data_IF_806873025429
#
_entry.id   IF_806873025429
#
_cell.length_a   1.000
_cell.length_b   1.000
_cell.length_c   1.000
_cell.angle_alpha   90.00
_cell.angle_beta   90.00
_cell.angle_gamma   90.00
#
_symmetry.space_group_name_H-M   'P 1'
#
loop_
_entity.id
_entity.type
_entity.pdbx_description
1 polymer ?
#
# COMPACT_ATOMS: atom_id res chain seq x y z
N UNK A 1 -11.07 25.26 6.64
CA UNK A 1 -10.04 26.06 5.73
C UNK A 1 -9.70 24.97 4.83
N UNK A 2 -9.02 25.00 3.55
CA UNK A 2 -8.14 24.36 2.87
C UNK A 2 -7.03 25.68 2.65
N UNK A 3 -5.71 25.32 3.27
CA UNK A 3 -4.60 26.73 3.64
C UNK A 3 -4.29 26.48 1.53
N UNK A 4 -4.19 27.44 0.89
CA UNK A 4 -3.44 27.14 -0.66
C UNK A 4 -1.98 28.06 -0.90
N UNK A 5 -1.26 26.75 -0.46
CA UNK A 5 -0.09 26.26 -0.84
C UNK A 5 -0.05 26.43 -2.31
N UNK A 6 1.55 26.60 -2.75
CA UNK A 6 1.82 26.33 -4.27
C UNK A 6 2.40 25.07 -4.63
N UNK A 7 1.69 24.49 -5.59
CA UNK A 7 1.81 23.01 -5.83
C UNK A 7 3.59 22.46 -5.88
N UNK A 8 3.97 23.18 -6.10
CA UNK A 8 5.85 22.48 -5.82
C UNK A 8 6.11 22.25 -3.95
N UNK A 9 5.42 23.40 -3.09
CA UNK A 9 5.13 23.06 -1.97
C UNK A 9 4.92 22.28 -1.77
N UNK A 10 3.12 21.80 -2.25
CA UNK A 10 2.75 20.18 -1.69
C UNK A 10 3.24 18.85 -2.28
N UNK A 11 3.78 19.21 -3.09
CA UNK A 11 4.20 18.11 -3.46
C UNK A 11 6.21 17.40 -2.80
N UNK A 12 6.50 18.86 -2.72
CA UNK A 12 7.79 18.64 -2.05
C UNK A 12 7.49 18.44 -0.39
N UNK A 13 6.28 19.13 0.37
CA UNK A 13 6.53 18.77 1.83
C UNK A 13 5.59 17.07 1.80
N UNK A 14 5.01 16.35 1.14
CA UNK A 14 4.22 15.46 1.19
C UNK A 14 5.30 14.10 1.12
N UNK A 15 6.97 14.04 1.08
CA UNK A 15 7.44 13.10 0.67
C UNK A 15 8.29 13.04 2.46
N UNK A 16 8.05 11.55 2.59
CA UNK A 16 8.54 10.92 3.99
C UNK A 16 9.53 10.13 3.11
N UNK A 17 11.16 10.22 4.26
CA UNK A 17 11.83 9.02 3.74
C UNK A 17 12.09 8.53 5.20
N UNK A 18 11.71 6.89 5.09
CA UNK A 18 11.44 6.27 5.98
C UNK A 18 12.17 4.89 5.54
N UNK A 19 13.13 4.72 6.98
CA UNK A 19 13.74 3.26 6.99
C UNK A 19 12.71 2.01 7.26
N UNK A 20 12.59 0.95 6.86
CA UNK A 20 11.77 -0.12 7.10
C UNK A 20 12.90 -1.34 6.54
N UNK A 21 12.55 -2.60 7.24
CA UNK A 21 13.35 -4.02 6.85
C UNK A 21 14.70 -3.31 6.03
N UNK A 22 15.41 -2.73 6.83
CA UNK A 22 16.76 -2.32 6.44
C UNK A 22 16.75 -1.19 5.31
N UNK A 23 15.60 -1.03 4.55
CA UNK A 23 16.09 -0.02 3.26
C UNK A 23 15.34 1.16 3.32
N UNK A 24 15.68 1.79 2.57
CA UNK A 24 14.85 3.55 2.88
C UNK A 24 14.01 3.65 1.75
N UNK A 25 12.71 3.49 2.23
CA UNK A 25 11.88 3.64 1.35
C UNK A 25 11.16 5.40 1.14
N UNK A 26 10.75 6.07 0.06
CA UNK A 26 10.35 7.20 -0.41
C UNK A 26 9.07 7.12 -0.18
N UNK A 27 8.19 7.81 0.53
CA UNK A 27 6.85 7.56 1.41
C UNK A 27 6.27 8.87 0.70
N UNK A 28 5.16 9.05 -0.35
CA UNK A 28 4.22 10.03 -0.47
C UNK A 28 3.06 10.04 0.16
N UNK A 29 2.85 11.27 1.05
CA UNK A 29 1.44 11.08 2.01
C UNK A 29 0.74 12.43 0.80
N UNK A 30 0.16 11.56 -0.06
CA UNK A 30 -1.29 12.63 -0.02
C UNK A 30 -2.79 12.80 0.30
N UNK A 31 -2.64 13.99 0.51
CA UNK A 31 -3.66 14.84 1.46
C UNK A 31 -4.25 15.32 0.21
N UNK A 32 -4.47 15.44 -0.96
CA UNK A 32 -5.36 16.16 -1.64
C UNK A 32 -5.16 15.43 -3.03
N UNK A 33 -6.21 16.14 -4.36
CA UNK A 33 -6.10 15.17 -5.62
C UNK A 33 -4.75 15.39 -6.49
N UNK A 34 -3.73 16.83 -6.18
CA UNK A 34 -2.58 17.00 -7.01
C UNK A 34 -1.81 16.08 -6.59
N UNK A 35 -1.42 16.22 -5.19
CA UNK A 35 -0.42 14.97 -4.23
C UNK A 35 -0.84 13.80 -5.18
N UNK A 36 -1.69 13.18 -4.79
CA UNK A 36 -2.39 11.87 -5.09
C UNK A 36 -2.17 11.36 -6.47
N UNK A 37 -2.58 12.32 -7.37
CA UNK A 37 -2.38 11.96 -8.78
C UNK A 37 -1.15 11.90 -9.74
N UNK A 38 0.06 12.65 -8.95
CA UNK A 38 1.30 12.72 -8.75
C UNK A 38 2.30 11.65 -8.70
N UNK A 39 1.58 11.21 -7.16
CA UNK A 39 2.26 10.01 -6.62
C UNK A 39 1.76 8.83 -7.71
N UNK A 40 0.71 8.66 -8.15
CA UNK A 40 0.10 7.39 -8.89
C UNK A 40 1.03 7.77 -10.28
N UNK A 41 1.47 8.70 -10.68
CA UNK A 41 2.26 9.22 -11.49
C UNK A 41 3.75 8.45 -11.43
N UNK A 42 4.28 8.62 -10.60
CA UNK A 42 5.54 8.52 -10.06
C UNK A 42 5.45 6.51 -9.76
N UNK A 43 4.39 6.25 -9.67
CA UNK A 43 4.34 4.62 -9.53
C UNK A 43 3.90 4.29 -10.75
N UNK A 44 3.40 4.59 -11.55
CA UNK A 44 3.55 4.08 -13.09
C UNK A 44 5.13 4.35 -13.54
N UNK A 45 6.04 5.78 -13.40
CA UNK A 45 7.04 5.26 -13.51
C UNK A 45 8.02 4.01 -13.33
N UNK A 46 8.06 4.30 -12.17
CA UNK A 46 8.35 2.62 -11.49
C UNK A 46 8.21 1.99 -12.43
N UNK A 47 6.83 1.27 -12.69
CA UNK A 47 6.81 0.20 -13.04
C UNK A 47 6.96 0.15 -14.97
N UNK A 48 7.18 1.10 -15.49
CA UNK A 48 7.36 1.32 -16.88
C UNK A 48 7.92 0.24 -17.63
N UNK A 49 9.27 -0.44 -17.20
CA UNK A 49 10.23 -1.25 -17.75
C UNK A 49 9.30 -2.69 -17.58
N UNK A 50 8.56 -2.97 -16.77
CA UNK A 50 8.16 -4.35 -16.55
C UNK A 50 6.44 -5.14 -16.89
N UNK A 51 7.18 -5.84 -17.79
CA UNK A 51 6.00 -6.41 -18.31
C UNK A 51 4.76 -6.83 -17.57
N UNK A 52 4.79 -7.15 -16.43
CA UNK A 52 3.82 -7.86 -15.34
C UNK A 52 3.77 -7.48 -14.16
N UNK A 53 3.45 -5.51 -13.62
CA UNK A 53 4.02 -5.01 -12.79
C UNK A 53 2.87 -5.56 -11.41
N UNK A 54 3.75 -5.28 -10.93
CA UNK A 54 3.08 -5.91 -9.42
C UNK A 54 3.14 -4.99 -8.40
N UNK A 55 1.99 -4.28 -7.71
CA UNK A 55 2.04 -3.39 -7.02
C UNK A 55 1.10 -3.81 -5.20
N UNK A 56 1.96 -3.53 -3.88
CA UNK A 56 1.62 -3.63 -3.40
C UNK A 56 0.41 -2.85 -2.51
N UNK A 57 -0.22 -3.19 -1.62
CA UNK A 57 -1.42 -2.71 -1.83
C UNK A 57 -2.21 -2.57 -0.05
N UNK A 58 -2.44 -2.06 0.45
CA UNK A 58 -3.12 -1.65 1.71
C UNK A 58 -4.26 -0.74 1.78
N UNK A 59 -5.20 -1.14 3.06
CA UNK A 59 -6.34 -0.02 3.07
C UNK A 59 -5.97 -0.40 4.71
N UNK A 60 -6.16 0.81 5.11
CA UNK A 60 -5.39 1.23 6.85
C UNK A 60 -6.55 1.84 7.60
N UNK A 61 -7.09 1.65 9.15
CA UNK A 61 -7.48 2.63 9.47
C UNK A 61 -9.40 2.65 8.75
N UNK A 62 -10.26 1.40 8.49
CA UNK A 62 -11.42 1.39 7.92
C UNK A 62 -11.60 2.37 6.87
N UNK A 63 -10.27 2.41 5.58
CA UNK A 63 -10.08 3.19 4.61
C UNK A 63 -9.96 4.87 4.61
N UNK A 64 -9.34 5.09 5.68
CA UNK A 64 -8.88 6.34 5.89
C UNK A 64 -7.20 6.54 4.85
N UNK A 65 -6.69 5.53 4.69
CA UNK A 65 -5.35 5.41 4.45
C UNK A 65 -5.95 4.45 3.02
N UNK A 66 -5.77 4.68 2.11
CA UNK A 66 -5.14 3.57 0.87
C UNK A 66 -3.88 3.79 0.59
N UNK A 67 -2.85 2.41 0.38
CA UNK A 67 -1.57 2.26 0.50
C UNK A 67 -1.38 1.80 -0.80
N UNK A 68 -0.18 1.90 -1.30
CA UNK A 68 0.09 1.61 -2.73
C UNK A 68 1.91 1.57 -2.32
N UNK A 69 2.31 0.40 -2.75
CA UNK A 69 3.51 0.33 -2.68
C UNK A 69 4.60 -0.61 -4.06
N UNK A 70 5.58 0.24 -4.34
CA UNK A 70 6.54 -0.44 -5.86
C UNK A 70 7.79 -0.15 -5.27
N UNK A 71 8.56 -1.07 -5.89
CA UNK A 71 10.01 -1.25 -5.41
C UNK A 71 10.64 -0.70 -4.31
N UNK A 72 11.37 0.73 -4.27
CA UNK A 72 11.41 1.81 -3.42
C UNK A 72 11.04 3.49 -2.89
N UNK A 73 9.42 3.05 -3.79
CA UNK A 73 8.53 3.99 -3.44
C UNK A 73 6.95 3.46 -2.83
N UNK A 74 6.76 4.67 -1.70
CA UNK A 74 5.11 4.15 -0.79
C UNK A 74 4.80 5.30 -1.50
N UNK A 75 2.86 5.17 -1.90
CA UNK A 75 2.15 6.49 -1.80
C UNK A 75 1.08 5.92 -1.02
N UNK A 76 0.95 7.11 0.32
CA UNK A 76 -0.09 6.71 1.17
C UNK A 76 -1.36 8.05 0.48
N UNK A 77 -2.68 7.36 0.55
CA UNK A 77 -3.40 8.19 0.36
C UNK A 77 -4.66 8.86 1.28
N UNK A 78 -4.59 9.78 2.22
CA UNK A 78 -5.41 10.16 3.26
C UNK A 78 -6.76 10.34 2.24
N UNK A 79 -7.33 9.40 1.79
CA UNK A 79 -8.74 9.04 1.40
C UNK A 79 -10.09 9.81 1.88
N UNK A 80 -10.17 9.51 3.02
CA UNK A 80 -11.42 10.61 3.65
C UNK A 80 -11.20 11.73 3.57
N UNK A 81 -9.93 12.11 4.02
CA UNK A 81 -9.23 13.34 3.72
C UNK A 81 -9.81 14.03 2.82
N UNK A 82 -9.23 13.58 1.62
CA UNK A 82 -10.03 14.21 0.07
C UNK A 82 -10.97 14.08 -0.19
N UNK A 83 -11.65 13.38 0.24
CA UNK A 83 -13.13 13.07 0.22
C UNK A 83 -13.56 14.39 0.82
N UNK A 84 -13.43 14.98 1.81
CA UNK A 84 -14.00 15.58 3.02
C UNK A 84 -13.47 16.96 2.30
N UNK A 85 -12.15 17.05 1.86
CA UNK A 85 -11.89 18.68 1.61
C UNK A 85 -12.22 18.52 0.00
N UNK A 86 -13.20 17.82 -0.50
CA UNK A 86 -13.50 18.04 -2.13
C UNK A 86 -15.21 18.17 -2.02
N UNK A 87 -15.67 17.73 -1.38
CA UNK A 87 -16.83 17.38 -1.08
C UNK A 87 -17.51 16.35 -2.00
N UNK A 88 -16.59 15.34 -1.96
CA UNK A 88 -16.66 14.21 -3.38
C UNK A 88 -17.13 12.81 -2.31
N UNK A 89 -18.18 12.27 -3.32
CA UNK A 89 -18.50 10.76 -2.79
C UNK A 89 -18.31 9.96 -3.70
N UNK A 90 -17.05 10.08 -4.24
CA UNK A 90 -17.01 8.68 -5.25
C UNK A 90 -15.43 8.78 -5.74
N UNK A 91 -14.92 7.95 -6.10
CA UNK A 91 -13.80 7.33 -6.36
C UNK A 91 -12.93 8.34 -7.64
N UNK A 92 -12.01 9.16 -7.59
CA UNK A 92 -11.73 9.74 -8.66
C UNK A 92 -11.43 8.93 -9.84
N UNK A 93 -11.61 9.51 -11.12
CA UNK A 93 -11.74 8.83 -12.16
C UNK A 93 -10.36 7.95 -12.46
N UNK A 94 -9.12 8.68 -12.51
CA UNK A 94 -8.19 8.64 -12.48
C UNK A 94 -7.48 7.43 -11.33
N UNK A 95 -7.75 7.66 -10.39
CA UNK A 95 -7.63 6.32 -9.32
C UNK A 95 -8.06 5.60 -9.66
N UNK A 96 -9.72 5.63 -9.87
CA UNK A 96 -10.19 4.34 -10.39
C UNK A 96 -9.64 3.50 -11.82
N UNK A 97 -9.41 4.44 -12.71
CA UNK A 97 -8.56 3.98 -13.70
C UNK A 97 -7.36 3.43 -13.62
N UNK A 98 -6.54 3.52 -12.85
CA UNK A 98 -5.40 2.85 -12.12
C UNK A 98 -5.98 1.38 -11.74
N UNK A 99 -6.63 1.62 -10.12
CA UNK A 99 -7.30 0.09 -9.67
C UNK A 99 -7.73 -0.65 -10.62
N UNK A 100 -8.25 -0.08 -11.73
CA UNK A 100 -8.66 -0.97 -13.17
C UNK A 100 -8.38 -1.21 -14.37
N UNK A 101 -6.74 -1.28 -14.06
CA UNK A 101 -5.67 -1.30 -15.55
C UNK A 101 -5.69 -2.95 -15.38
N UNK A 102 -5.70 -3.37 -15.97
CA UNK A 102 -5.58 -5.00 -16.09
C UNK A 102 -4.11 -5.32 -15.85
N UNK A 103 -3.19 -4.54 -16.52
CA UNK A 103 -1.96 -5.10 -16.73
C UNK A 103 -1.06 -5.35 -14.90
N UNK A 104 -1.95 -4.42 -14.36
CA UNK A 104 -1.43 -4.31 -12.69
C UNK A 104 -2.03 -5.76 -11.97
N UNK A 105 -0.56 -6.30 -11.41
CA UNK A 105 -1.76 -7.17 -10.64
C UNK A 105 -1.00 -6.58 -8.96
N UNK A 106 -2.37 -5.90 -8.08
CA UNK A 106 -2.49 -5.49 -6.93
C UNK A 106 -1.94 -7.05 -5.77
N UNK A 107 -1.31 -6.96 -5.16
CA UNK A 107 -1.20 -7.97 -4.03
C UNK A 107 -0.92 -7.56 -2.47
N UNK A 108 -1.75 -7.56 -1.63
CA UNK A 108 -2.34 -7.29 -0.67
C UNK A 108 -2.43 -8.19 0.69
N UNK A 109 -2.62 -7.65 2.03
CA UNK A 109 -2.57 -8.65 2.71
C UNK A 109 -4.15 -9.53 2.75
N UNK A 110 -4.10 -10.21 3.84
CA UNK A 110 -5.58 -11.73 3.74
C UNK A 110 -6.56 -10.30 3.75
N UNK A 111 -7.74 -11.13 2.83
CA UNK A 111 -8.83 -10.50 2.54
C UNK A 111 -8.41 -8.95 2.08
N UNK A 112 -7.55 -8.59 1.31
CA UNK A 112 -7.49 -7.16 0.61
C UNK A 112 -8.38 -6.99 -0.29
N UNK A 113 -9.51 -7.92 -1.09
CA UNK A 113 -10.68 -8.10 -2.50
C UNK A 113 -11.80 -7.61 -1.30
N UNK A 114 -11.86 -7.64 0.43
CA UNK A 114 -13.01 -7.30 0.72
C UNK A 114 -12.98 -5.95 1.64
N UNK A 115 -11.61 -5.45 1.34
CA UNK A 115 -11.11 -4.01 2.19
C UNK A 115 -11.93 -2.67 1.41
N UNK A 116 -12.48 -2.10 2.04
CA UNK A 116 -13.75 -1.26 1.77
C UNK A 116 -13.26 0.37 2.59
N UNK A 117 -13.51 0.91 2.28
CA UNK A 117 -13.97 2.61 3.18
C UNK A 117 -15.29 2.64 3.42
N UNK A 118 -15.68 3.71 4.61
CA UNK A 118 -17.09 4.32 4.82
C UNK A 118 -16.12 5.67 4.84
N UNK A 119 -17.30 6.46 3.77
CA UNK A 119 -17.40 7.71 4.11
C UNK A 119 -18.84 8.75 4.22
N UNK A 120 -19.26 9.32 5.35
CA UNK A 120 -20.49 10.17 5.35
C UNK A 120 -21.30 8.88 5.75
N UNK A 121 -20.88 7.81 6.79
CA UNK A 121 -22.53 6.71 6.74
C UNK A 121 -22.65 5.60 5.62
N UNK A 122 -21.98 5.77 4.45
CA UNK A 122 -21.71 5.41 3.37
C UNK A 122 -20.71 4.21 2.91
N UNK A 123 -21.04 2.93 3.53
CA UNK A 123 -19.92 2.03 2.81
C UNK A 123 -19.72 1.46 1.00
N UNK A 124 -18.52 2.02 0.80
CA UNK A 124 -17.89 1.47 -0.49
C UNK A 124 -16.69 0.76 -0.36
N UNK A 125 -16.78 -0.53 -1.61
CA UNK A 125 -15.19 -1.05 -1.50
C UNK A 125 -14.44 -0.15 -2.39
N UNK A 126 -13.17 -0.66 -2.47
CA UNK A 126 -12.63 -0.29 -3.89
C UNK A 126 -12.79 -1.87 -4.36
N UNK A 127 -12.35 -1.04 -5.79
CA UNK A 127 -13.07 -2.25 -7.03
C UNK A 127 -11.62 -2.50 -7.79
N UNK A 128 -10.54 -3.33 -7.81
CA UNK A 128 -9.84 -4.17 -8.25
C UNK A 128 -9.46 -4.23 -9.24
N UNK A 129 -9.62 -4.62 -10.66
CA UNK A 129 -9.16 -5.05 -11.62
C UNK A 129 -8.14 -6.86 -11.42
N UNK A 130 -7.20 -7.07 -10.50
CA UNK A 130 -6.52 -7.94 -10.51
C UNK A 130 -5.82 -7.70 -9.11
N UNK A 131 -6.53 -8.25 -8.31
CA UNK A 131 -5.67 -8.21 -6.24
C UNK A 131 -5.61 -9.97 -5.98
N UNK A 132 -4.99 -9.83 -5.65
CA UNK A 132 -4.25 -11.13 -4.59
C UNK A 132 -4.13 -11.19 -3.68
N UNK A 133 -4.14 -12.22 -2.68
CA UNK A 133 -4.12 -12.18 -1.07
C UNK A 133 -2.33 -12.60 -1.35
N UNK A 134 -1.38 -12.23 -0.44
CA UNK A 134 -0.32 -12.88 -0.76
C UNK A 134 -0.03 -13.97 -0.08
N UNK A 135 -0.79 -14.49 0.86
CA UNK A 135 -0.87 -15.97 1.38
C UNK A 135 -1.02 -16.72 0.28
N UNK A 136 -2.50 -16.47 -0.32
CA UNK A 136 -2.76 -17.41 -1.38
C UNK A 136 -2.05 -17.25 -2.70
N UNK A 137 -1.34 -16.13 -2.86
CA UNK A 137 -0.02 -16.07 -3.81
C UNK A 137 1.28 -17.07 -3.65
N UNK A 138 1.68 -17.42 -2.24
CA UNK A 138 2.91 -17.95 -1.52
C UNK A 138 2.35 -19.61 -1.61
N UNK A 139 1.46 -19.57 -1.22
CA UNK A 139 0.75 -20.97 -1.33
C UNK A 139 0.82 -21.71 -2.48
N UNK A 140 0.34 -21.09 -3.49
CA UNK A 140 0.55 -21.52 -4.69
C UNK A 140 1.75 -21.74 -5.49
N UNK A 141 2.72 -20.76 -5.13
CA UNK A 141 3.96 -20.77 -6.06
C UNK A 141 4.36 -22.18 -5.10
N UNK A 142 4.65 -21.60 -3.75
CA UNK A 142 5.61 -22.90 -3.05
C UNK A 142 5.33 -24.54 -3.05
N UNK A 143 3.80 -23.99 -3.16
CA UNK A 143 3.08 -25.90 -3.40
C UNK A 143 3.05 -25.90 -1.95
N UNK A 144 2.72 -25.16 -0.97
CA UNK A 144 2.02 -25.56 0.61
C UNK A 144 0.64 -24.77 1.05
N UNK A 145 -0.45 -25.87 1.07
CA UNK A 145 -1.38 -25.24 1.56
C UNK A 145 -1.58 -24.81 2.89
N UNK A 146 -0.07 -25.09 3.84
CA UNK A 146 -0.45 -24.34 4.89
C UNK A 146 -0.36 -22.54 5.22
N UNK A 147 0.15 -22.42 3.79
CA UNK A 147 0.14 -20.90 3.91
C UNK A 147 -1.21 -20.28 3.97
N UNK A 148 -1.90 -20.59 3.11
CA UNK A 148 -3.36 -20.66 3.47
C UNK A 148 -3.72 -19.65 4.66
N UNK A 149 -3.69 -20.18 5.38
CA UNK A 149 -3.64 -19.87 6.95
C UNK A 149 -2.65 -18.99 7.59
N UNK A 150 -1.66 -18.96 7.29
CA UNK A 150 -0.59 -18.43 7.71
C UNK A 150 -0.99 -16.63 8.10
N UNK A 151 0.14 -16.70 9.49
CA UNK A 151 -0.11 -15.28 9.91
C UNK A 151 1.41 -14.49 8.40
N UNK A 152 1.18 -13.23 8.72
CA UNK A 152 1.96 -12.25 7.71
C UNK A 152 3.96 -12.72 8.01
N UNK A 153 4.09 -13.03 9.42
CA UNK A 153 4.84 -13.31 10.12
C UNK A 153 5.75 -14.57 9.77
N UNK A 154 4.66 -15.94 9.63
CA UNK A 154 4.86 -16.86 9.18
C UNK A 154 4.88 -17.15 7.44
N UNK A 155 4.33 -16.14 6.97
CA UNK A 155 4.80 -15.71 5.41
C UNK A 155 6.40 -15.39 5.32
N UNK A 156 6.68 -14.44 5.95
CA UNK A 156 7.99 -14.07 5.74
C UNK A 156 9.01 -14.26 6.43
N UNK A 157 8.90 -15.03 7.18
CA UNK A 157 9.95 -16.52 7.40
C UNK A 157 9.94 -17.28 6.54
N UNK A 158 8.59 -18.31 6.04
CA UNK A 158 8.95 -18.70 5.13
C UNK A 158 9.71 -18.78 3.52
N UNK A 159 9.48 -17.88 3.27
CA UNK A 159 10.62 -16.70 1.65
C UNK A 159 11.74 -16.15 2.44
N UNK A 160 12.07 -16.53 3.45
CA UNK A 160 13.50 -15.56 4.26
C UNK A 160 13.64 -14.17 3.92
N UNK A 161 12.28 -13.55 4.14
CA UNK A 161 12.43 -12.35 4.37
C UNK A 161 12.29 -11.48 6.06
N UNK A 162 12.90 -11.37 6.25
CA UNK A 162 13.14 -10.02 7.66
C UNK A 162 12.59 -9.10 7.92
N UNK A 163 11.92 -8.27 8.20
CA UNK A 163 11.26 -7.20 8.18
C UNK A 163 10.21 -7.24 9.89
N UNK A 164 11.07 -6.31 10.91
CA UNK A 164 10.78 -6.13 11.96
C UNK A 164 9.27 -5.37 12.05
N UNK A 165 8.38 -5.51 12.64
CA UNK A 165 7.09 -4.97 13.33
C UNK A 165 7.41 -3.27 13.79
N UNK A 166 7.22 -2.07 13.32
CA UNK A 166 7.38 -1.09 14.25
C UNK A 166 7.46 -0.97 15.53
N UNK A 167 7.81 -0.06 16.04
CA UNK A 167 7.18 -0.33 17.31
C UNK A 167 7.02 1.17 17.76
N UNK A 168 5.65 1.54 18.15
CA UNK A 168 5.62 3.17 18.56
C UNK A 168 5.46 3.25 20.00
N UNK A 169 6.21 4.22 20.26
CA UNK A 169 6.53 4.43 21.67
C UNK A 169 5.74 4.98 22.40
N UNK A 170 4.51 5.72 22.08
CA UNK A 170 3.11 5.88 22.34
C UNK A 170 2.20 5.15 22.69
N UNK A 171 2.26 3.91 22.46
CA UNK A 171 1.51 2.90 22.37
C UNK A 171 0.45 2.49 21.60
N UNK A 172 0.34 3.06 20.60
CA UNK A 172 -0.79 2.71 19.97
C UNK A 172 -0.89 3.77 18.81
N UNK A 173 -1.68 3.67 17.49
CA UNK A 173 -1.86 4.46 16.21
C UNK A 173 -2.99 5.05 16.86
N UNK A 174 -2.90 6.49 16.94
CA UNK A 174 -4.50 7.50 16.39
C UNK A 174 -5.25 6.86 15.74
N UNK A 175 -6.74 7.17 16.58
CA UNK A 175 -7.80 6.12 15.62
C UNK A 175 -8.32 6.77 14.57
N UNK A 176 -8.15 8.05 14.47
CA UNK A 176 -8.70 9.07 13.10
C UNK A 176 -7.54 9.66 12.48
N UNK A 177 -7.47 9.37 11.36
CA UNK A 177 -6.16 9.82 10.63
C UNK A 177 -6.30 10.67 9.57
N UNK A 178 -7.74 11.04 8.97
CA UNK A 178 -8.81 12.17 8.53
C UNK A 178 -8.46 13.20 9.12
N UNK A 179 -8.33 13.19 10.44
CA UNK A 179 -8.40 14.78 10.75
C UNK A 179 -7.21 15.76 11.27
N UNK A 180 -6.21 15.43 10.49
CA UNK A 180 -4.89 15.46 10.29
C UNK A 180 -4.19 16.08 8.72
N UNK A 181 -3.70 16.92 8.56
CA UNK A 181 -3.03 16.51 6.44
C UNK A 181 -2.07 16.08 7.05
N UNK A 182 -1.11 15.62 8.62
CA UNK A 182 0.18 15.59 8.54
C UNK A 182 0.54 14.17 9.42
N UNK A 183 1.40 13.39 8.98
CA UNK A 183 1.44 12.22 9.43
C UNK A 183 2.97 12.31 9.90
N UNK A 184 3.38 11.49 11.02
CA UNK A 184 4.35 11.55 11.83
C UNK A 184 5.28 10.59 10.93
N UNK A 185 6.99 10.52 11.18
CA UNK A 185 7.69 9.69 10.80
C UNK A 185 6.92 8.35 11.15
N UNK A 186 6.64 8.10 12.04
CA UNK A 186 6.27 6.48 13.14
C UNK A 186 5.20 6.34 12.57
N UNK A 187 4.23 6.96 12.62
CA UNK A 187 2.88 7.03 11.84
C UNK A 187 2.80 6.93 10.57
N UNK A 188 3.70 6.54 9.17
CA UNK A 188 4.30 6.62 7.95
C UNK A 188 4.82 4.87 7.98
N UNK A 189 5.76 5.04 9.00
CA UNK A 189 6.36 3.73 9.31
C UNK A 189 5.57 2.55 9.19
N UNK A 190 4.66 2.48 10.38
CA UNK A 190 3.65 1.73 10.67
C UNK A 190 2.43 1.48 10.01
N UNK A 191 2.38 2.42 9.16
CA UNK A 191 1.15 2.39 8.00
C UNK A 191 1.58 1.86 6.96
N UNK A 192 2.82 1.92 6.75
CA UNK A 192 3.44 1.15 5.02
C UNK A 192 3.91 -0.35 5.56
N UNK A 193 4.21 -1.11 6.66
CA UNK A 193 4.74 -2.02 7.23
C UNK A 193 3.94 -3.15 6.55
N UNK A 194 2.37 -3.53 6.68
CA UNK A 194 2.21 -4.63 5.97
C UNK A 194 1.96 -4.37 4.52
N UNK A 195 2.00 -3.08 4.06
CA UNK A 195 1.93 -3.65 2.37
C UNK A 195 3.61 -3.63 1.78
N UNK A 196 4.51 -2.94 2.78
CA UNK A 196 5.95 -3.52 2.37
C UNK A 196 6.15 -4.85 2.58
N UNK A 197 5.64 -5.34 3.58
CA UNK A 197 5.86 -6.92 4.00
C UNK A 197 5.47 -7.53 3.08
N UNK A 198 4.07 -7.20 2.44
CA UNK A 198 3.24 -8.16 1.19
C UNK A 198 4.22 -8.01 -0.12
N UNK A 199 4.35 -6.68 -0.55
CA UNK A 199 5.21 -6.81 -1.32
C UNK A 199 6.56 -7.59 -1.73
N UNK A 200 7.31 -7.85 -0.57
CA UNK A 200 8.49 -7.95 -0.34
C UNK A 200 8.12 -9.72 -0.65
N UNK A 201 7.34 -10.36 0.34
CA UNK A 201 6.95 -11.64 -0.01
C UNK A 201 6.76 -11.76 -1.22
N UNK A 202 5.46 -11.01 -1.79
CA UNK A 202 5.23 -11.58 -3.57
C UNK A 202 6.46 -11.22 -4.40
N UNK A 203 7.24 -10.47 -4.22
CA UNK A 203 8.49 -10.18 -4.81
C UNK A 203 9.26 -11.72 -4.67
N UNK A 204 9.99 -11.97 -3.73
CA UNK A 204 10.38 -12.91 -3.64
C UNK A 204 9.89 -14.24 -4.07
N UNK A 205 8.77 -14.32 -3.90
CA UNK A 205 8.03 -15.91 -4.31
C UNK A 205 8.00 -15.85 -5.99
N UNK A 206 8.02 -14.82 -6.75
CA UNK A 206 7.94 -15.04 -8.08
C UNK A 206 8.98 -15.11 -8.29
N UNK A 207 10.41 -14.85 -7.96
CA UNK A 207 11.36 -14.45 -8.45
C UNK A 207 11.93 -15.83 -8.34
N UNK A 208 11.60 -16.57 -7.20
CA UNK A 208 11.77 -18.24 -7.31
C UNK A 208 10.31 -19.00 -8.53
N UNK A 209 9.43 -18.37 -8.43
CA UNK A 209 8.85 -19.02 -9.69
C UNK A 209 9.63 -18.90 -11.04
N UNK A 210 10.10 -17.93 -11.37
CA UNK A 210 10.82 -17.58 -12.31
C UNK A 210 12.04 -18.68 -12.41
N UNK A 211 12.71 -18.01 -11.54
CA UNK A 211 14.24 -18.78 -11.34
C UNK A 211 14.08 -20.34 -11.76
N UNK A 212 13.39 -21.00 -10.97
CA UNK A 212 12.63 -22.57 -10.98
C UNK A 212 13.20 -23.18 -9.72
N UNK A 213 14.21 -21.95 -8.62
CA UNK A 213 15.31 -22.60 -7.63
C UNK A 213 13.91 -22.84 -6.70
N UNK A 214 13.65 -24.01 -5.96
CA UNK A 214 12.57 -23.98 -5.39
C UNK A 214 13.59 -23.99 -4.13
N UNK A 215 13.54 -23.38 -3.10
CA UNK A 215 14.15 -23.02 -1.66
C UNK A 215 13.70 -25.08 -0.95
N UNK A 216 14.97 -25.75 -1.00
CA UNK A 216 14.60 -26.97 -0.05
C UNK A 216 14.17 -26.47 1.33
N UNK A 217 13.35 -26.62 1.97
CA UNK A 217 13.59 -26.64 3.82
C UNK A 217 11.99 -27.10 4.24
#
# INVERSE_FOLDING_TARGET
>A
MSERLPLPWLLQMSIYNVKIGGENVITRVADREATMSHGISELRHDMKADPNPIVGIDVVNSGDLLLFYVKKRCLIIQYNRILALNDKYQVPSFLASFLQDKNITFVGPRHINNKSFTWSGVYQKFDFKTVVDVGYLAAQICKKPRLLSSTLEELMLEVDVEIMRPIIGNGSLRHKWESSAVLSEEEVKVAIYEVYSCYQIATKVIEVMQTGVTTHG
#
